data_IF_381540911081
#
_entry.id   IF_381540911081
#
_cell.length_a   1.000
_cell.length_b   1.000
_cell.length_c   1.000
_cell.angle_alpha   90.00
_cell.angle_beta   90.00
_cell.angle_gamma   90.00
#
_symmetry.space_group_name_H-M   'P 1'
#
loop_
_entity.id
_entity.type
_entity.pdbx_description
1 polymer ?
#
# COMPACT_ATOMS: atom_id res chain seq x y z
N UNK A 1 -7.03 -10.39 -14.39
CA UNK A 1 -6.22 -10.85 -15.05
C UNK A 1 -4.86 -10.72 -15.01
N UNK A 2 -3.51 -11.57 -15.05
CA UNK A 2 -2.18 -11.49 -14.67
C UNK A 2 -1.56 -10.28 -15.45
N UNK A 3 -2.11 -9.20 -16.23
CA UNK A 3 -1.79 -7.99 -17.14
C UNK A 3 -2.59 -6.88 -15.94
N UNK A 4 -3.19 -7.10 -15.62
CA UNK A 4 -3.53 -6.08 -14.65
C UNK A 4 -2.91 -6.36 -13.43
N UNK A 5 -2.51 -7.13 -13.07
CA UNK A 5 -1.64 -6.88 -11.67
C UNK A 5 -0.05 -6.78 -12.25
N UNK A 6 0.31 -7.08 -13.32
CA UNK A 6 1.77 -6.89 -13.85
C UNK A 6 1.82 -4.76 -14.14
N UNK A 7 0.28 -4.66 -14.52
CA UNK A 7 0.36 -2.95 -14.83
C UNK A 7 0.20 -2.45 -13.68
N UNK A 8 -0.50 -2.81 -12.69
CA UNK A 8 -0.12 -2.21 -11.05
C UNK A 8 0.83 -2.02 -10.66
N UNK A 9 2.10 -2.98 -10.87
CA UNK A 9 3.31 -3.25 -10.34
C UNK A 9 4.12 -2.16 -10.80
N UNK A 10 3.83 -1.85 -11.84
CA UNK A 10 4.68 -0.55 -12.89
C UNK A 10 3.92 0.65 -12.41
N UNK A 11 2.92 0.86 -11.68
CA UNK A 11 2.76 1.95 -10.73
C UNK A 11 3.86 2.68 -10.08
N UNK A 12 4.58 4.26 -10.37
CA UNK A 12 5.35 4.47 -9.19
C UNK A 12 4.50 4.85 -7.81
N UNK A 13 5.80 4.43 -6.71
CA UNK A 13 5.41 4.15 -5.44
C UNK A 13 4.78 2.85 -5.03
N UNK A 14 4.50 2.34 -5.93
CA UNK A 14 4.27 0.77 -5.83
C UNK A 14 5.60 -0.13 -5.30
N UNK A 15 6.10 -0.40 -4.53
CA UNK A 15 6.77 -0.96 -4.47
C UNK A 15 7.02 -2.87 -4.48
N UNK A 16 5.63 -2.97 -3.44
CA UNK A 16 5.48 -4.38 -3.57
C UNK A 16 3.89 -5.54 -3.62
N UNK A 17 3.29 -5.85 -4.52
CA UNK A 17 2.29 -6.69 -4.57
C UNK A 17 2.20 -7.78 -4.56
N UNK A 18 1.12 -8.49 -3.16
CA UNK A 18 1.15 -9.80 -2.45
C UNK A 18 -0.09 -10.29 -2.99
N UNK A 19 -0.03 -11.72 -3.47
CA UNK A 19 -1.73 -12.37 -3.57
C UNK A 19 -1.78 -12.69 -2.44
N UNK A 20 -2.71 -12.66 -1.77
CA UNK A 20 -2.94 -13.35 -0.65
C UNK A 20 -4.92 -13.59 -0.39
N UNK A 21 -4.57 -15.12 -0.95
CA UNK A 21 -5.91 -16.11 -1.21
C UNK A 21 -6.32 -14.82 -2.63
N UNK A 22 -7.82 -14.37 -2.49
CA UNK A 22 -8.58 -13.84 -3.47
C UNK A 22 -8.20 -12.31 -3.76
N UNK A 23 -7.61 -12.03 -2.58
CA UNK A 23 -7.33 -10.38 -2.63
C UNK A 23 -5.86 -10.38 -3.07
N UNK A 24 -5.63 -9.01 -3.51
CA UNK A 24 -3.78 -8.26 -3.68
C UNK A 24 -3.67 -7.23 -2.56
N UNK A 25 -2.26 -7.43 -2.15
CA UNK A 25 -2.22 -6.60 -1.05
C UNK A 25 -1.07 -5.18 -2.20
N UNK A 26 -1.22 -4.20 -1.52
CA UNK A 26 -0.49 -3.60 -2.26
C UNK A 26 0.52 -2.55 -1.43
N UNK A 27 2.04 -2.56 -1.42
CA UNK A 27 2.27 -1.59 -0.44
C UNK A 27 2.98 -0.67 -1.41
N UNK A 28 2.76 0.61 -0.82
CA UNK A 28 3.42 1.77 -1.61
C UNK A 28 3.68 3.21 -0.43
N UNK A 29 4.83 3.44 -0.99
CA UNK A 29 5.51 4.72 -0.80
C UNK A 29 4.79 6.09 -0.62
N UNK A 30 3.91 6.50 0.24
CA UNK A 30 3.39 7.79 0.07
C UNK A 30 4.27 9.10 -0.24
N UNK A 31 5.81 8.89 -0.20
CA UNK A 31 6.33 9.93 -0.33
C UNK A 31 6.69 10.29 -1.83
N UNK A 32 6.17 9.14 -2.83
CA UNK A 32 6.11 8.89 -4.18
C UNK A 32 5.37 9.05 -4.97
N UNK A 33 3.82 8.87 -4.51
CA UNK A 33 2.42 8.74 -4.81
C UNK A 33 1.22 9.17 -3.73
N UNK A 34 0.22 9.88 -4.06
CA UNK A 34 -0.42 10.22 -2.58
C UNK A 34 -1.21 9.28 -3.62
N UNK A 35 -1.74 8.38 -2.22
CA UNK A 35 -2.78 7.49 -1.80
C UNK A 35 -4.23 7.48 -2.90
N UNK A 36 -5.09 8.91 -3.32
CA UNK A 36 -5.80 9.19 -4.10
C UNK A 36 -5.43 9.12 -5.58
N UNK A 37 -4.43 9.59 -5.52
CA UNK A 37 -4.25 9.54 -7.06
C UNK A 37 -3.23 7.81 -7.35
N UNK A 38 -3.01 6.47 -6.51
CA UNK A 38 -3.01 5.59 -6.66
C UNK A 38 -4.18 4.99 -6.91
N UNK A 39 -5.31 5.44 -6.00
CA UNK A 39 -6.49 4.83 -6.79
C UNK A 39 -7.41 4.84 -7.85
N UNK A 40 -6.90 6.12 -8.67
CA UNK A 40 -6.89 6.69 -9.87
C UNK A 40 -6.71 5.77 -10.62
N UNK A 41 -5.08 5.31 -10.36
CA UNK A 41 -4.41 4.48 -11.42
C UNK A 41 -5.17 3.17 -11.45
N UNK A 42 -4.79 2.61 -10.02
CA UNK A 42 -5.54 1.14 -10.23
C UNK A 42 -6.97 1.00 -10.58
N UNK A 43 -7.93 2.30 -10.80
CA UNK A 43 -9.24 2.34 -10.87
C UNK A 43 -9.04 1.85 -12.83
N UNK A 44 -8.57 3.23 -13.14
CA UNK A 44 -7.82 2.63 -14.60
C UNK A 44 -7.38 2.01 -15.49
N UNK A 45 -6.81 1.44 -14.68
CA UNK A 45 -6.39 -0.33 -14.95
C UNK A 45 -8.21 -1.65 -14.97
N UNK A 46 -8.75 -1.01 -14.57
CA UNK A 46 -10.10 -1.75 -14.19
C UNK A 46 -9.89 -2.83 -12.74
N UNK A 47 -8.82 -2.46 -11.78
CA UNK A 47 -8.74 -2.51 -10.61
C UNK A 47 -10.11 -1.87 -9.77
N UNK A 48 -9.97 -2.74 -8.37
CA UNK A 48 -11.48 -2.07 -7.16
C UNK A 48 -10.58 -2.26 -6.12
N UNK A 49 -10.13 -1.25 -5.14
CA UNK A 49 -9.81 -0.95 -4.22
C UNK A 49 -10.86 -1.22 -2.78
N UNK A 50 -11.18 -2.28 -2.20
CA UNK A 50 -12.33 -2.23 -1.61
C UNK A 50 -11.78 -1.79 0.37
N UNK A 51 -10.67 -1.78 0.59
CA UNK A 51 -10.15 -1.06 1.93
C UNK A 51 -8.85 -0.52 1.89
N UNK A 52 -8.97 0.51 2.36
CA UNK A 52 -7.34 1.17 2.59
C UNK A 52 -7.19 0.75 4.17
N UNK A 53 -6.10 -0.36 4.71
CA UNK A 53 -5.61 -0.29 5.65
C UNK A 53 -4.58 0.38 6.37
N UNK A 54 -4.21 1.51 7.10
CA UNK A 54 -3.99 2.50 7.32
C UNK A 54 -2.32 1.83 8.02
N UNK A 55 -2.51 0.32 8.32
CA UNK A 55 -1.80 -0.30 9.34
C UNK A 55 -0.52 -1.17 8.43
N UNK A 56 0.21 -0.38 8.39
CA UNK A 56 1.55 -1.26 8.22
C UNK A 56 2.76 -0.28 8.40
N UNK A 57 2.34 0.24 9.83
CA UNK A 57 3.37 0.52 10.84
C UNK A 57 4.49 -0.94 10.97
N UNK A 58 5.42 -0.41 9.61
CA UNK A 58 6.69 -1.71 10.49
C UNK A 58 6.76 -1.88 11.98
N UNK A 59 6.74 -3.28 12.81
CA UNK A 59 6.71 -3.14 14.12
C UNK A 59 7.91 -2.65 14.98
N UNK A 60 8.88 -1.93 13.64
CA UNK A 60 9.89 -1.49 14.38
C UNK A 60 9.27 -0.09 14.63
N UNK A 61 8.78 0.46 13.42
CA UNK A 61 8.46 2.07 13.78
C UNK A 61 7.43 2.00 14.93
N UNK A 62 6.53 0.73 14.99
CA UNK A 62 5.12 0.71 15.90
C UNK A 62 5.88 0.84 17.18
N UNK A 63 6.95 -0.05 17.39
CA UNK A 63 8.00 -0.17 18.85
C UNK A 63 8.81 1.15 19.12
N UNK A 64 9.09 1.61 18.15
CA UNK A 64 9.29 2.95 18.33
C UNK A 64 8.58 4.21 19.30
N UNK A 65 7.41 4.31 18.13
CA UNK A 65 6.45 5.07 18.94
C UNK A 65 6.03 4.76 20.50
N UNK A 66 5.81 3.35 20.53
CA UNK A 66 6.01 2.74 21.97
C UNK A 66 6.80 3.35 23.43
N UNK A 67 8.15 3.28 22.85
CA UNK A 67 9.20 3.51 23.36
C UNK A 67 9.28 4.99 23.49
N UNK A 68 9.49 5.93 22.74
CA UNK A 68 9.48 7.24 22.69
C UNK A 68 8.64 7.96 23.27
N UNK A 69 7.40 7.15 23.48
CA UNK A 69 5.77 8.01 24.12
C UNK A 69 6.10 7.42 25.70
N UNK A 70 6.77 8.01 26.32
CA UNK A 70 6.77 8.30 27.86
C UNK A 70 8.07 9.22 28.06
N UNK A 71 8.52 10.17 28.20
CA UNK A 71 9.49 10.85 29.16
C UNK A 71 8.75 12.76 29.22
N UNK A 72 8.13 12.52 30.24
CA UNK A 72 7.81 13.19 31.55
C UNK A 72 8.55 13.10 32.25
#
# INVERSE_FOLDING_TARGET
TDATVRAIEGIQGVHRLERRGSRMELHVNEAEIAVPDLLLEVQRLGGRVRMFQPDALDMETAFLRLTRGKTS
#
